data_IF_719648824484
#
_entry.id   IF_719648824484
#
_cell.length_a   1.000
_cell.length_b   1.000
_cell.length_c   1.000
_cell.angle_alpha   90.00
_cell.angle_beta   90.00
_cell.angle_gamma   90.00
#
_symmetry.space_group_name_H-M   'P 1'
#
loop_
_entity.id
_entity.type
_entity.pdbx_description
1 polymer ?
#
# COMPACT_ATOMS: atom_id res chain seq x y z
N UNK A 1 -19.91 -1.47 -0.87
CA UNK A 1 -18.94 -0.77 -1.03
C UNK A 1 -17.72 -0.84 -1.40
N UNK A 2 -16.61 -0.42 -1.87
CA UNK A 2 -15.44 -0.68 -2.60
C UNK A 2 -14.65 -0.83 -1.24
N UNK A 3 -13.33 -1.34 -1.21
CA UNK A 3 -12.84 -1.12 -0.67
C UNK A 3 -11.62 -0.07 0.14
N UNK A 4 -10.68 0.46 0.71
CA UNK A 4 -10.40 1.73 1.11
C UNK A 4 -9.77 2.15 -0.24
N UNK A 5 -9.86 3.60 -0.39
CA UNK A 5 -9.31 4.68 -1.37
C UNK A 5 -8.32 5.20 -0.64
N UNK A 6 -7.42 5.90 -1.50
CA UNK A 6 -6.42 7.07 -1.00
C UNK A 6 -6.39 8.29 -2.22
N UNK A 7 -6.39 9.51 -1.86
CA UNK A 7 -5.95 10.42 -2.34
C UNK A 7 -4.74 11.05 -2.14
N UNK A 8 -3.60 11.03 -3.29
CA UNK A 8 -2.03 11.29 -3.34
C UNK A 8 -2.14 12.68 -4.45
N UNK A 9 -1.18 13.68 -3.71
CA UNK A 9 -0.71 14.91 -4.92
C UNK A 9 0.30 14.16 -5.23
N UNK A 10 0.73 14.50 -6.54
CA UNK A 10 2.17 14.50 -7.36
C UNK A 10 2.89 15.21 -7.06
N UNK A 11 2.98 16.01 -5.42
CA UNK A 11 3.73 16.80 -5.29
C UNK A 11 3.24 18.16 -4.09
N UNK A 12 4.02 18.63 -3.28
CA UNK A 12 3.74 19.12 -2.49
C UNK A 12 3.95 20.91 -2.18
N UNK A 13 4.60 21.22 -3.42
CA UNK A 13 5.16 22.24 -3.56
C UNK A 13 5.03 22.50 -5.07
N UNK A 14 4.92 24.29 -5.23
CA UNK A 14 4.62 24.22 -7.13
C UNK A 14 5.75 24.00 -7.79
N UNK A 15 6.38 23.55 -7.49
CA UNK A 15 8.10 22.89 -8.31
C UNK A 15 8.01 21.79 -8.22
N UNK A 16 7.27 20.80 -7.59
CA UNK A 16 7.14 19.18 -7.73
C UNK A 16 5.51 19.14 -8.18
N UNK A 17 4.39 20.07 -8.03
CA UNK A 17 3.55 19.83 -8.55
C UNK A 17 2.82 20.89 -9.29
N UNK A 18 3.40 21.83 -10.28
CA UNK A 18 2.95 22.90 -10.79
C UNK A 18 1.85 22.78 -11.35
N UNK A 19 1.02 21.51 -12.03
CA UNK A 19 -0.54 21.52 -12.67
C UNK A 19 -1.03 20.89 -11.09
N UNK A 20 -1.12 21.08 -9.42
CA UNK A 20 -1.85 20.90 -8.68
C UNK A 20 -2.68 19.53 -8.83
N UNK A 21 -2.18 18.54 -9.20
CA UNK A 21 -2.58 16.99 -9.44
C UNK A 21 -2.97 16.47 -8.37
N UNK A 22 -3.56 15.50 -8.23
CA UNK A 22 -4.07 14.51 -7.35
C UNK A 22 -4.67 13.10 -8.39
N UNK A 23 -3.99 11.99 -7.83
CA UNK A 23 -4.54 10.60 -8.40
C UNK A 23 -5.17 10.27 -7.11
N UNK A 24 -6.34 9.23 -7.66
CA UNK A 24 -7.22 8.58 -6.48
C UNK A 24 -6.42 7.28 -7.17
N UNK A 25 -6.52 5.95 -5.75
CA UNK A 25 -5.75 4.77 -6.10
C UNK A 25 -6.48 3.93 -5.25
N UNK A 26 -7.14 3.21 -5.59
CA UNK A 26 -7.54 1.61 -4.56
C UNK A 26 -6.72 1.03 -3.92
N UNK A 27 -7.46 -0.04 -2.94
CA UNK A 27 -6.11 -0.27 -1.89
C UNK A 27 -5.08 -1.83 -2.25
N UNK A 28 -5.23 -1.54 -3.89
CA UNK A 28 -4.21 -2.77 -4.42
C UNK A 28 -3.18 -1.52 -5.29
N UNK A 29 -3.52 -0.76 -4.88
CA UNK A 29 -2.44 0.61 -5.68
C UNK A 29 -2.81 0.79 -7.01
N UNK A 30 -3.87 0.25 -7.49
CA UNK A 30 -4.09 0.44 -9.16
C UNK A 30 -4.79 2.05 -8.66
N UNK A 31 -4.60 2.87 -9.73
CA UNK A 31 -5.72 3.98 -9.82
C UNK A 31 -6.91 3.74 -10.42
N UNK A 32 -7.36 4.51 -9.39
CA UNK A 32 -9.44 5.02 -10.27
C UNK A 32 -9.16 6.24 -10.93
N UNK A 33 -8.92 7.52 -10.86
CA UNK A 33 -8.43 8.76 -11.10
C UNK A 33 -7.22 8.99 -10.89
N UNK A 34 -6.57 9.29 -12.25
CA UNK A 34 -4.84 9.65 -12.28
C UNK A 34 -4.76 11.38 -13.33
N UNK A 35 -4.34 11.97 -12.23
CA UNK A 35 -3.87 13.85 -12.78
C UNK A 35 -5.03 14.66 -13.07
N UNK A 36 -5.72 14.41 -11.79
CA UNK A 36 -7.41 15.32 -11.73
C UNK A 36 -6.58 16.68 -11.25
N UNK A 37 -7.03 17.85 -11.98
CA UNK A 37 -6.05 19.22 -11.69
C UNK A 37 -7.18 19.72 -10.57
N UNK A 38 -6.49 20.42 -9.50
CA UNK A 38 -7.22 20.97 -8.49
C UNK A 38 -7.03 22.37 -8.64
N UNK A 39 -7.63 22.96 -7.75
CA UNK A 39 -7.50 25.18 -7.79
C UNK A 39 -6.20 25.09 -7.48
N UNK A 40 -5.28 24.51 -6.15
CA UNK A 40 -4.00 24.91 -5.19
C UNK A 40 -3.43 23.64 -4.66
N UNK A 41 -2.32 23.43 -4.65
CA UNK A 41 -1.77 22.65 -4.09
C UNK A 41 -2.16 21.84 -3.07
N UNK A 42 -3.26 22.41 -1.75
CA UNK A 42 -3.93 21.43 -1.28
C UNK A 42 -5.14 21.99 -1.48
N UNK A 43 -5.78 20.23 -2.26
CA UNK A 43 -7.13 20.41 -2.54
C UNK A 43 -8.12 20.44 -1.06
N UNK A 44 -9.66 21.45 -1.49
CA UNK A 44 -10.20 21.73 -0.58
C UNK A 44 -11.05 20.34 -0.25
N UNK A 45 -12.38 19.99 0.90
CA UNK A 45 -12.90 19.24 1.03
C UNK A 45 -14.11 19.06 -0.29
N UNK A 46 -14.27 20.06 -0.13
CA UNK A 46 -15.44 20.12 -1.68
C UNK A 46 -14.97 19.52 -3.12
N UNK A 47 -13.29 19.79 -3.25
CA UNK A 47 -12.84 19.20 -4.49
C UNK A 47 -12.71 17.73 -4.16
N UNK A 48 -12.20 16.81 -3.30
CA UNK A 48 -12.23 15.83 -2.52
C UNK A 48 -13.55 15.00 -2.94
N UNK A 49 -14.45 15.96 -2.41
CA UNK A 49 -16.08 15.31 -2.92
C UNK A 49 -16.08 15.46 -4.49
N UNK A 50 -16.01 16.09 -5.10
CA UNK A 50 -16.63 16.22 -6.48
C UNK A 50 -15.40 15.23 -7.04
N UNK A 51 -14.07 14.78 -6.57
CA UNK A 51 -13.56 13.96 -7.28
C UNK A 51 -14.01 12.64 -6.84
N UNK A 52 -14.38 12.53 -5.79
CA UNK A 52 -15.21 11.12 -5.17
C UNK A 52 -16.27 10.64 -5.93
N UNK A 53 -17.55 11.83 -6.13
CA UNK A 53 -18.53 11.25 -7.40
C UNK A 53 -17.71 10.81 -8.36
N UNK A 54 -17.18 11.94 -9.23
CA UNK A 54 -16.48 11.75 -10.69
C UNK A 54 -16.12 9.93 -10.52
N UNK A 55 -15.25 9.72 -9.53
CA UNK A 55 -14.74 8.17 -9.57
C UNK A 55 -16.12 7.34 -9.56
N UNK A 56 -17.10 7.78 -8.41
CA UNK A 56 -18.02 6.99 -8.21
C UNK A 56 -18.91 6.45 -9.80
N UNK A 57 -19.20 7.31 -10.42
CA UNK A 57 -20.59 7.78 -11.16
C UNK A 57 -19.85 8.55 -12.95
N UNK A 58 -18.92 9.01 -12.99
CA UNK A 58 -18.38 9.46 -14.29
C UNK A 58 -17.01 8.46 -14.80
N UNK A 59 -16.69 8.26 -13.97
CA UNK A 59 -15.03 7.54 -14.34
C UNK A 59 -13.96 8.77 -15.04
N UNK A 60 -12.94 8.33 -15.53
CA UNK A 60 -11.89 8.75 -16.03
C UNK A 60 -11.75 8.70 -17.56
N UNK A 61 -11.71 10.18 -18.50
CA UNK A 61 -11.59 9.96 -19.83
C UNK A 61 -10.51 9.28 -20.74
N UNK A 62 -9.21 8.89 -19.58
CA UNK A 62 -7.56 8.53 -19.98
C UNK A 62 -7.32 9.64 -21.05
N UNK A 63 -5.68 9.28 -21.56
CA UNK A 63 -4.99 10.17 -21.86
C UNK A 63 -4.64 9.40 -23.53
N UNK A 64 -5.41 9.96 -24.15
CA UNK A 64 -4.80 9.26 -25.94
C UNK A 64 -3.59 9.09 -25.58
N UNK A 65 -2.79 7.77 -25.85
CA UNK A 65 -1.75 7.29 -26.39
C UNK A 65 -0.98 7.35 -24.78
N UNK A 66 -1.26 7.41 -23.88
CA UNK A 66 -0.55 7.79 -22.41
C UNK A 66 -1.34 6.47 -21.23
N UNK A 67 -2.90 6.37 -21.20
CA UNK A 67 -3.63 6.16 -20.57
C UNK A 67 -4.93 5.79 -20.90
N UNK A 68 -5.42 4.37 -20.89
CA UNK A 68 -6.83 4.50 -21.06
C UNK A 68 -7.89 5.08 -20.05
N UNK A 69 -9.18 5.24 -21.15
CA UNK A 69 -10.05 5.64 -20.19
C UNK A 69 -10.84 4.87 -19.52
N UNK A 70 -11.01 4.98 -17.94
CA UNK A 70 -11.50 3.78 -16.92
C UNK A 70 -13.07 3.93 -16.56
N UNK A 71 -13.96 3.20 -16.71
CA UNK A 71 -15.10 3.20 -16.37
C UNK A 71 -14.83 3.58 -15.32
N UNK A 72 -16.85 4.29 -14.63
CA UNK A 72 -17.15 4.41 -13.51
C UNK A 72 -16.86 3.35 -12.57
N UNK A 73 -16.31 3.43 -11.08
CA UNK A 73 -16.53 2.22 -10.41
C UNK A 73 -18.02 1.52 -9.97
N UNK A 74 -19.11 2.49 -9.48
CA UNK A 74 -20.53 1.94 -9.95
C UNK A 74 -20.57 2.26 -8.21
N UNK A 75 -19.48 2.09 -7.28
CA UNK A 75 -19.43 1.73 -5.49
C UNK A 75 -18.55 2.70 -5.35
N UNK A 76 -19.27 3.22 -4.25
CA UNK A 76 -18.82 4.27 -3.11
C UNK A 76 -17.53 3.60 -1.98
N UNK A 77 -16.83 3.86 -1.70
CA UNK A 77 -15.62 2.98 -1.16
C UNK A 77 -16.18 3.06 0.63
N UNK A 78 -15.54 2.20 1.47
CA UNK A 78 -16.17 1.86 2.60
C UNK A 78 -14.84 3.02 3.64
N UNK A 79 -14.06 3.16 2.45
CA UNK A 79 -13.13 4.54 3.72
C UNK A 79 -12.57 5.14 2.70
N UNK A 80 -12.11 6.22 2.70
CA UNK A 80 -10.98 7.09 1.97
C UNK A 80 -10.02 7.52 2.87
N UNK A 81 -8.76 8.04 2.57
CA UNK A 81 -7.58 8.85 2.87
C UNK A 81 -7.03 9.92 1.91
N UNK A 82 -6.85 11.27 2.97
CA UNK A 82 -6.83 12.17 2.64
C UNK A 82 -5.12 12.72 2.52
N UNK A 83 -4.76 13.35 1.52
CA UNK A 83 -2.92 13.94 2.40
C UNK A 83 -2.97 15.38 2.50
N UNK A 84 -4.31 16.54 2.69
CA UNK A 84 -4.72 16.91 3.32
C UNK A 84 -5.41 17.32 5.07
N UNK A 85 -4.58 17.68 5.48
CA UNK A 85 -4.89 17.36 7.17
C UNK A 85 -6.14 18.35 7.63
N UNK A 86 -6.10 19.60 7.22
CA UNK A 86 -7.13 20.67 7.45
C UNK A 86 -8.44 19.68 6.53
N UNK A 87 -8.47 18.73 5.56
CA UNK A 87 -9.26 18.66 5.02
C UNK A 87 -10.49 16.91 5.61
N UNK A 88 -9.65 16.77 6.41
CA UNK A 88 -9.92 15.40 7.27
C UNK A 88 -10.93 15.75 8.15
N UNK A 89 -11.48 16.02 8.91
CA UNK A 89 -12.14 16.30 9.79
C UNK A 89 -13.56 17.34 9.15
N UNK A 90 -13.56 17.71 8.26
CA UNK A 90 -15.02 18.27 7.40
C UNK A 90 -15.28 17.59 6.55
N UNK A 91 -14.23 16.53 6.02
CA UNK A 91 -14.83 15.76 5.13
C UNK A 91 -15.62 13.65 5.79
N UNK A 92 -14.83 14.02 6.78
CA UNK A 92 -15.14 13.16 7.93
C UNK A 92 -16.96 13.29 8.05
N UNK A 93 -17.37 14.15 8.90
CA UNK A 93 -18.44 14.64 9.22
C UNK A 93 -19.23 14.55 8.37
N UNK A 94 -18.96 14.99 6.75
CA UNK A 94 -19.64 14.91 5.50
C UNK A 94 -20.32 13.72 5.23
N UNK A 95 -19.20 12.90 5.48
CA UNK A 95 -19.23 11.16 5.25
C UNK A 95 -19.09 10.11 6.21
N UNK A 96 -19.29 10.47 7.18
CA UNK A 96 -19.75 9.47 8.53
C UNK A 96 -21.61 9.18 8.14
N UNK A 97 -22.35 10.16 8.19
CA UNK A 97 -23.93 9.17 7.44
C UNK A 97 -23.69 8.83 6.38
N UNK A 98 -23.18 8.98 5.52
CA UNK A 98 -22.96 7.10 4.32
C UNK A 98 -22.45 6.10 4.55
N UNK A 99 -21.64 6.33 5.92
CA UNK A 99 -20.89 5.21 6.24
C UNK A 99 -19.28 5.09 5.94
N UNK A 100 -18.86 6.11 5.21
CA UNK A 100 -18.11 6.26 4.79
C UNK A 100 -16.92 6.84 5.68
N UNK A 101 -15.98 5.88 6.01
CA UNK A 101 -14.41 6.08 6.80
C UNK A 101 -13.77 7.52 5.90
N UNK A 102 -13.00 8.57 7.04
CA UNK A 102 -12.49 9.48 6.62
C UNK A 102 -11.30 9.58 7.13
N UNK A 103 -9.81 9.17 7.00
CA UNK A 103 -8.37 8.69 7.39
C UNK A 103 -7.23 9.88 6.90
N UNK A 104 -6.53 9.92 8.07
CA UNK A 104 -5.02 10.91 7.34
C UNK A 104 -4.38 10.17 6.54
N UNK A 105 -3.56 10.53 5.28
CA UNK A 105 -2.51 9.69 4.77
C UNK A 105 -1.20 10.66 5.05
N UNK A 106 -0.58 10.53 5.68
CA UNK A 106 0.60 11.16 6.00
C UNK A 106 1.20 11.37 3.92
N UNK A 107 2.09 12.73 3.91
CA UNK A 107 2.84 12.29 2.66
C UNK A 107 4.15 11.80 3.07
N UNK A 108 4.78 10.75 2.23
CA UNK A 108 5.83 9.77 2.56
C UNK A 108 7.02 11.24 2.53
N UNK A 109 7.27 10.57 3.62
CA UNK A 109 8.61 12.22 4.14
C UNK A 109 9.79 11.82 3.62
N UNK A 110 10.58 12.79 3.17
CA UNK A 110 11.74 12.58 2.17
C UNK A 110 12.62 11.55 2.78
N UNK A 111 12.27 11.20 3.94
CA UNK A 111 13.38 9.82 4.31
C UNK A 111 13.01 8.47 3.62
N UNK A 112 11.45 8.64 4.15
CA UNK A 112 10.25 7.39 2.96
C UNK A 112 10.33 7.31 1.78
N UNK A 113 10.32 8.80 1.23
CA UNK A 113 11.21 8.68 -0.36
C UNK A 113 12.31 8.39 -0.64
N UNK A 114 13.41 8.88 0.07
CA UNK A 114 14.61 8.11 -0.02
C UNK A 114 15.13 6.75 -0.17
N UNK A 115 14.01 5.81 0.86
CA UNK A 115 13.90 4.79 1.05
C UNK A 115 13.27 3.80 0.04
N UNK A 116 12.25 4.22 -0.52
CA UNK A 116 11.02 4.32 -2.12
C UNK A 116 11.91 4.18 -3.08
N UNK A 117 13.07 5.18 -3.39
CA UNK A 117 13.97 5.57 -4.40
C UNK A 117 15.16 4.17 -4.40
N UNK A 118 15.54 4.07 -3.33
CA UNK A 118 16.53 3.23 -3.05
C UNK A 118 15.49 1.54 -2.95
N UNK A 119 14.47 1.25 -2.67
CA UNK A 119 13.21 0.80 -2.24
C UNK A 119 13.17 0.08 -3.87
N UNK A 120 13.11 0.48 -4.81
CA UNK A 120 12.94 -0.25 -6.81
C UNK A 120 13.98 -1.10 -7.07
N UNK A 121 14.99 -0.93 -6.35
CA UNK A 121 16.08 -2.22 -6.51
C UNK A 121 15.37 -3.01 -5.37
N UNK A 122 14.09 -3.19 -5.60
CA UNK A 122 12.99 -4.34 -4.92
C UNK A 122 14.27 -5.06 -3.98
N UNK A 123 13.70 -4.20 -2.56
CA UNK A 123 14.13 -4.82 -0.94
C UNK A 123 13.79 -6.16 -1.21
N UNK A 124 14.49 -7.02 -1.18
CA UNK A 124 13.82 -8.42 -1.04
C UNK A 124 12.75 -9.08 -0.23
N UNK A 125 11.45 -8.70 -0.33
CA UNK A 125 10.39 -9.78 0.30
C UNK A 125 11.32 -10.22 0.96
N UNK A 126 12.10 -11.69 -0.34
CA UNK A 126 12.70 -12.31 0.12
C UNK A 126 13.82 -12.72 1.12
N UNK A 127 13.40 -12.25 2.67
CA UNK A 127 14.16 -13.10 3.66
C UNK A 127 15.75 -13.42 3.13
N UNK A 128 16.48 -12.52 3.55
CA UNK A 128 17.93 -12.79 3.52
C UNK A 128 18.25 -14.08 4.36
N UNK A 129 19.27 -14.69 3.63
CA UNK A 129 19.77 -16.28 4.67
C UNK A 129 20.47 -15.45 6.01
N UNK A 130 19.98 -16.27 6.87
CA UNK A 130 19.78 -15.71 8.19
C UNK A 130 21.66 -15.98 8.96
N UNK A 131 21.98 -16.26 7.94
CA UNK A 131 23.82 -16.73 8.28
C UNK A 131 24.60 -15.80 7.36
N UNK A 132 24.57 -15.74 6.33
CA UNK A 132 25.17 -14.81 5.57
C UNK A 132 25.02 -13.66 5.03
N UNK A 133 23.44 -13.51 5.05
CA UNK A 133 22.63 -11.80 4.63
C UNK A 133 22.32 -12.05 3.17
N UNK A 134 22.62 -12.92 2.30
CA UNK A 134 22.55 -13.11 1.02
C UNK A 134 20.99 -13.11 0.59
N UNK A 135 20.64 -12.45 -0.40
CA UNK A 135 18.92 -12.56 -0.65
C UNK A 135 18.64 -13.56 -1.83
N UNK A 136 19.76 -14.27 -2.24
CA UNK A 136 19.79 -15.47 -3.44
C UNK A 136 20.68 -16.13 -2.92
N UNK A 137 20.76 -17.86 -3.42
CA UNK A 137 21.68 -18.92 -3.70
C UNK A 137 23.02 -18.23 -4.15
N UNK A 138 23.78 -19.16 -4.46
CA UNK A 138 24.93 -18.65 -5.43
C UNK A 138 24.56 -18.95 -6.75
N UNK A 139 23.54 -20.05 -6.82
CA UNK A 139 22.96 -20.63 -8.41
C UNK A 139 21.90 -19.56 -8.24
N UNK A 140 21.75 -18.26 -7.80
CA UNK A 140 20.49 -17.39 -8.27
C UNK A 140 18.98 -18.09 -8.16
N UNK A 141 18.88 -19.46 -7.59
CA UNK A 141 18.09 -19.41 -6.93
C UNK A 141 17.39 -19.17 -5.53
N UNK A 142 16.22 -18.75 -5.35
CA UNK A 142 15.23 -18.81 -4.07
C UNK A 142 15.65 -19.39 -2.79
N UNK A 143 16.39 -19.18 -2.15
CA UNK A 143 17.02 -19.53 -0.23
C UNK A 143 15.51 -20.61 0.29
N UNK A 144 16.34 -21.46 0.66
CA UNK A 144 15.56 -22.30 1.47
C UNK A 144 14.31 -22.02 2.82
N UNK A 145 13.48 -22.52 2.93
CA UNK A 145 12.89 -21.62 3.94
C UNK A 145 12.68 -22.73 4.96
N UNK A 146 12.96 -22.71 5.79
CA UNK A 146 12.99 -23.58 7.41
C UNK A 146 11.58 -24.40 6.84
N UNK A 147 11.64 -25.72 6.89
CA UNK A 147 10.24 -26.75 6.52
C UNK A 147 9.36 -26.46 8.03
N UNK A 148 9.55 -26.21 9.13
CA UNK A 148 8.82 -26.08 10.43
C UNK A 148 8.02 -25.00 10.53
N UNK A 149 9.05 -24.08 10.84
CA UNK A 149 8.43 -22.76 10.80
C UNK A 149 7.81 -21.90 9.74
N UNK A 150 8.61 -22.01 8.78
CA UNK A 150 8.78 -21.37 7.09
C UNK A 150 9.31 -19.95 7.59
N UNK A 151 9.52 -19.51 8.68
CA UNK A 151 10.11 -18.22 9.45
C UNK A 151 11.29 -17.50 8.62
N UNK A 152 12.48 -18.27 9.10
CA UNK A 152 13.71 -18.25 8.62
C UNK A 152 14.08 -19.04 7.13
N UNK A 153 15.07 -17.92 6.70
CA UNK A 153 15.47 -18.86 5.28
C UNK A 153 17.09 -19.13 5.16
N UNK A 154 17.51 -20.00 3.80
CA UNK A 154 19.36 -19.93 4.31
C UNK A 154 19.50 -20.38 2.77
N UNK A 155 20.81 -20.08 2.45
CA UNK A 155 21.20 -20.62 1.05
C UNK A 155 21.32 -22.67 0.69
N UNK A 156 21.61 -22.46 1.97
CA UNK A 156 21.46 -24.59 1.34
C UNK A 156 21.30 -25.10 3.74
N UNK A 157 21.34 -26.39 3.81
CA UNK A 157 21.34 -26.86 4.54
C UNK A 157 22.17 -26.46 5.57
N UNK A 158 23.45 -26.47 4.93
CA UNK A 158 24.76 -25.75 5.94
C UNK A 158 23.80 -24.47 6.96
N UNK A 159 24.00 -23.94 6.25
CA UNK A 159 23.27 -22.68 6.87
C UNK A 159 21.89 -22.74 7.73
N UNK A 160 21.91 -23.73 7.85
CA UNK A 160 20.47 -23.70 8.76
C UNK A 160 21.04 -24.63 9.57
N UNK A 161 22.16 -25.62 9.58
CA UNK A 161 22.58 -26.21 10.81
C UNK A 161 23.58 -25.25 11.70
N UNK A 162 23.99 -24.59 10.80
CA UNK A 162 24.98 -23.25 11.32
C UNK A 162 23.79 -22.35 12.52
N UNK A 163 23.04 -21.81 11.88
CA UNK A 163 21.85 -21.48 12.55
C UNK A 163 20.90 -21.73 13.61
N UNK A 164 21.20 -23.26 13.64
CA UNK A 164 20.28 -23.94 14.48
C UNK A 164 20.35 -23.61 16.15
N UNK A 165 21.56 -23.27 16.45
CA UNK A 165 21.99 -23.31 17.88
C UNK A 165 20.75 -22.35 18.41
N UNK A 166 20.83 -21.16 17.34
CA UNK A 166 20.10 -19.61 17.61
C UNK A 166 18.78 -19.91 17.24
N UNK A 167 18.52 -20.03 16.45
CA UNK A 167 17.02 -20.36 15.45
C UNK A 167 16.39 -21.67 16.57
N UNK A 168 16.71 -22.71 17.02
CA UNK A 168 16.14 -23.29 17.25
C UNK A 168 14.79 -23.54 18.44
N UNK A 169 15.11 -22.19 19.07
CA UNK A 169 14.33 -21.62 20.51
C UNK A 169 13.32 -20.95 19.58
N UNK A 170 12.93 -20.07 18.81
CA UNK A 170 11.87 -19.92 17.83
C UNK A 170 11.64 -20.28 16.96
N UNK A 171 12.18 -21.48 16.62
CA UNK A 171 11.66 -22.38 15.91
C UNK A 171 10.73 -23.08 16.03
N UNK A 172 10.61 -23.82 17.77
CA UNK A 172 9.63 -24.49 18.29
C UNK A 172 8.40 -22.99 18.52
N UNK A 173 8.67 -21.75 18.94
CA UNK A 173 8.00 -21.51 19.66
C UNK A 173 6.45 -20.83 18.50
N UNK A 174 7.24 -20.61 17.12
CA UNK A 174 6.33 -20.39 16.21
C UNK A 174 5.43 -21.21 15.49
N UNK A 175 5.84 -23.05 16.10
CA UNK A 175 5.01 -23.80 15.30
C UNK A 175 3.61 -24.49 16.48
N UNK A 176 3.91 -23.70 17.78
CA UNK A 176 2.39 -23.36 18.33
C UNK A 176 1.71 -22.55 17.67
N UNK A 177 2.26 -21.06 17.53
CA UNK A 177 1.22 -20.20 17.06
C UNK A 177 0.11 -20.56 15.43
N UNK A 178 0.95 -21.57 15.20
CA UNK A 178 -0.14 -21.97 13.34
C UNK A 178 -1.07 -23.26 13.74
N UNK A 179 -1.23 -23.46 15.18
CA UNK A 179 -2.15 -24.77 15.01
C UNK A 179 -3.79 -23.78 15.84
N UNK A 180 -4.06 -22.83 15.56
CA UNK A 180 -5.26 -21.90 15.83
C UNK A 180 -6.26 -22.44 14.69
N UNK A 181 -7.31 -23.12 14.92
CA UNK A 181 -8.05 -23.51 13.40
C UNK A 181 -8.75 -21.86 13.41
N UNK A 182 -9.14 -21.60 11.87
CA UNK A 182 -10.06 -20.70 11.88
C UNK A 182 -11.77 -20.75 13.06
N UNK A 183 -11.89 -19.99 13.19
CA UNK A 183 -13.52 -19.64 14.02
C UNK A 183 -14.28 -19.66 12.91
N UNK A 184 -15.20 -21.08 13.31
CA UNK A 184 -16.12 -21.51 12.47
C UNK A 184 -17.26 -20.32 12.65
N UNK A 185 -17.30 -20.14 10.67
CA UNK A 185 -18.44 -19.26 11.20
C UNK A 185 -19.87 -19.57 11.54
N UNK A 186 -20.23 -18.83 12.09
CA UNK A 186 -22.04 -19.05 12.91
C UNK A 186 -22.59 -18.50 11.85
N UNK A 187 -24.24 -19.02 11.18
CA UNK A 187 -24.73 -19.30 11.02
C UNK A 187 -26.29 -18.04 11.11
#
# INVERSE_FOLDING_TARGET
KAGHWVFRRHGYSEAENPGHLVTLINQAGDPILMGERTRGLAPTPREYLDLLVKAVFDGSPGIPGMLPPAPPTGRAPAAVAVDAQGAVAPLRDFLLPAGIGVSYYPPPTQEELHYAEYGDRALPTGKSCAVCGRPTREDGRPLLKCSRCRLATYCGQDHQRQDWKNHKRACKDNVSKQKAPPPATAV
#
